data_IF_074784079009
#
_entry.id   IF_074784079009
#
_cell.length_a   1.000
_cell.length_b   1.000
_cell.length_c   1.000
_cell.angle_alpha   90.00
_cell.angle_beta   90.00
_cell.angle_gamma   90.00
#
_symmetry.space_group_name_H-M   'P 1'
#
loop_
_entity.id
_entity.type
_entity.pdbx_description
1 polymer ?
#
# COMPACT_ATOMS: atom_id res chain seq x y z
N UNK A 1 11.44 -4.37 21.34
CA UNK A 1 11.88 -4.92 19.96
C UNK A 1 10.60 -4.75 19.28
N UNK A 2 9.03 -5.74 20.05
CA UNK A 2 8.12 -5.47 19.40
C UNK A 2 7.60 -3.56 19.01
N UNK A 3 7.57 -2.64 19.94
CA UNK A 3 7.52 -1.85 19.65
C UNK A 3 7.76 -1.13 18.84
N UNK A 4 9.25 -1.04 18.45
CA UNK A 4 10.22 -0.49 17.81
C UNK A 4 10.30 -0.76 16.54
N UNK A 5 9.97 -1.98 15.79
CA UNK A 5 9.25 -2.59 14.29
C UNK A 5 8.52 -1.90 14.30
N UNK A 6 7.34 -1.38 14.81
CA UNK A 6 6.01 -0.86 14.74
C UNK A 6 6.66 0.90 13.53
N UNK A 7 7.70 1.24 14.06
CA UNK A 7 7.95 2.85 13.67
C UNK A 7 9.24 2.84 12.80
N UNK A 8 9.51 1.20 12.52
CA UNK A 8 10.15 1.35 10.89
C UNK A 8 10.25 1.91 9.96
N UNK A 9 10.50 2.34 9.21
CA UNK A 9 10.34 2.61 7.85
C UNK A 9 9.79 0.97 7.05
N UNK A 10 9.61 1.15 5.78
CA UNK A 10 9.85 0.10 5.20
C UNK A 10 11.33 -0.04 4.67
N UNK A 11 11.86 0.74 4.32
CA UNK A 11 13.50 0.43 3.85
C UNK A 11 14.18 0.11 5.21
N UNK A 12 13.62 0.47 6.11
CA UNK A 12 14.90 -0.30 7.35
C UNK A 12 14.18 -1.21 7.78
N UNK A 13 13.11 -2.13 7.49
CA UNK A 13 11.96 -3.41 7.56
C UNK A 13 13.49 -3.95 6.76
N UNK A 14 13.40 -3.38 5.61
CA UNK A 14 13.82 -4.84 4.30
C UNK A 14 15.44 -4.53 4.54
N UNK A 15 16.06 -4.01 5.20
CA UNK A 15 17.42 -3.71 5.85
C UNK A 15 17.73 -5.00 7.10
N UNK A 16 16.90 -4.60 8.26
CA UNK A 16 16.76 -5.42 9.08
C UNK A 16 16.82 -6.78 8.53
N UNK A 17 15.71 -7.23 8.01
CA UNK A 17 15.70 -8.39 7.37
C UNK A 17 16.56 -9.21 6.38
N UNK A 18 17.18 -8.34 5.96
CA UNK A 18 18.54 -8.60 5.07
C UNK A 18 19.95 -8.71 5.75
N UNK A 19 20.06 -8.05 6.39
CA UNK A 19 21.21 -8.44 7.29
C UNK A 19 20.83 -9.33 8.65
N UNK A 20 19.89 -10.26 8.70
CA UNK A 20 19.12 -10.95 9.54
C UNK A 20 19.17 -10.39 10.91
N UNK A 21 18.84 -9.21 11.21
CA UNK A 21 18.84 -8.79 12.53
C UNK A 21 17.20 -9.59 13.09
N UNK A 22 16.44 -9.38 12.40
CA UNK A 22 15.10 -9.91 12.40
C UNK A 22 14.80 -10.85 11.22
N UNK A 23 13.75 -11.25 11.84
CA UNK A 23 12.97 -12.51 10.38
C UNK A 23 11.55 -11.55 10.22
N UNK A 24 11.54 -12.01 8.98
CA UNK A 24 9.82 -11.71 7.97
C UNK A 24 8.80 -12.25 9.19
N UNK A 25 9.05 -13.39 9.37
CA UNK A 25 7.98 -13.69 10.33
C UNK A 25 7.71 -12.69 12.08
N UNK A 26 8.70 -12.34 12.53
CA UNK A 26 8.34 -11.72 13.72
C UNK A 26 7.97 -10.41 13.23
N UNK A 27 8.26 -9.70 12.16
CA UNK A 27 7.87 -8.53 11.39
C UNK A 27 6.65 -8.52 11.10
N UNK A 28 6.33 -9.81 10.25
CA UNK A 28 4.85 -9.66 9.64
C UNK A 28 3.81 -9.47 11.06
N UNK A 29 4.41 -10.87 11.75
CA UNK A 29 3.47 -10.91 12.94
C UNK A 29 3.32 -9.88 14.17
N UNK A 30 4.06 -8.90 14.48
CA UNK A 30 4.02 -7.71 14.52
C UNK A 30 3.24 -6.81 14.12
N UNK A 31 3.10 -7.03 13.07
CA UNK A 31 2.15 -5.89 12.03
C UNK A 31 0.69 -6.47 12.24
N UNK A 32 0.58 -8.25 12.12
CA UNK A 32 -0.89 -8.69 12.43
C UNK A 32 -1.53 -8.49 13.90
N UNK A 33 -0.51 -8.30 14.86
CA UNK A 33 -0.91 -7.87 16.39
C UNK A 33 -1.27 -6.62 16.53
N UNK A 34 -0.77 -5.53 16.14
CA UNK A 34 -1.24 -4.43 16.01
C UNK A 34 -2.30 -4.09 15.14
N UNK A 35 -2.87 -4.98 13.65
CA UNK A 35 -3.77 -4.78 13.28
C UNK A 35 -5.04 -5.21 13.91
N UNK A 36 -5.16 -6.46 14.76
CA UNK A 36 -5.60 -6.71 16.17
C UNK A 36 -6.00 -6.11 17.32
N UNK A 37 -5.05 -5.27 17.32
CA UNK A 37 -4.97 -4.28 18.33
C UNK A 37 -6.17 -3.45 18.08
N UNK A 38 -5.85 -2.58 16.73
CA UNK A 38 -5.90 -1.20 16.84
C UNK A 38 -7.44 -1.00 15.70
N UNK A 39 -7.67 -1.95 14.58
CA UNK A 39 -8.47 -1.88 13.54
C UNK A 39 -9.53 -1.83 14.13
N UNK A 40 -10.01 -2.72 15.36
CA UNK A 40 -11.41 -2.76 15.71
C UNK A 40 -11.83 -1.34 16.38
N UNK A 41 -10.91 -0.32 17.07
CA UNK A 41 -11.46 1.00 16.44
C UNK A 41 -11.29 1.61 15.53
N UNK A 42 -10.51 1.68 14.95
CA UNK A 42 -10.27 2.67 13.57
C UNK A 42 -10.72 2.22 12.06
N UNK A 43 -11.03 0.79 12.29
CA UNK A 43 -11.81 0.16 10.83
C UNK A 43 -11.46 0.53 9.92
N UNK A 44 -10.05 0.34 9.66
CA UNK A 44 -8.94 1.03 8.42
C UNK A 44 -8.78 -0.80 7.41
N UNK A 45 -8.37 -1.82 8.06
CA UNK A 45 -7.90 -2.75 7.47
C UNK A 45 -9.40 -3.52 7.52
N UNK A 46 -10.19 -3.78 5.84
CA UNK A 46 -11.26 -4.89 5.95
C UNK A 46 -11.52 -6.40 5.66
N UNK A 47 -10.70 -6.54 5.24
CA UNK A 47 -10.42 -8.26 4.63
C UNK A 47 -8.56 -8.23 5.01
N UNK A 48 -8.38 -9.38 5.60
CA UNK A 48 -7.08 -10.19 6.17
C UNK A 48 -6.63 -10.90 5.12
N UNK A 49 -5.54 -10.82 4.39
CA UNK A 49 -4.89 -12.19 3.83
C UNK A 49 -4.30 -13.16 4.82
N UNK A 50 -5.06 -14.06 5.21
CA UNK A 50 -4.96 -15.70 6.02
C UNK A 50 -3.54 -15.75 5.66
N UNK A 51 -3.03 -15.62 4.57
CA UNK A 51 -1.40 -16.58 4.18
C UNK A 51 -0.27 -15.78 4.42
N UNK A 52 -0.35 -14.49 5.12
CA UNK A 52 0.73 -13.68 5.43
C UNK A 52 1.92 -14.19 6.19
N UNK A 53 1.78 -14.81 6.89
CA UNK A 53 2.75 -15.62 7.91
C UNK A 53 3.15 -16.73 7.17
N UNK A 54 2.49 -16.89 6.70
CA UNK A 54 3.15 -18.43 5.74
C UNK A 54 4.01 -18.08 4.52
N UNK A 55 3.53 -16.69 4.07
CA UNK A 55 4.70 -15.89 3.08
C UNK A 55 5.84 -15.48 4.03
N UNK A 56 5.59 -14.96 4.91
CA UNK A 56 6.62 -14.41 5.98
C UNK A 56 7.78 -15.65 6.11
N UNK A 57 7.38 -16.87 6.25
CA UNK A 57 7.92 -18.04 6.44
C UNK A 57 8.84 -18.27 5.37
N UNK A 58 8.06 -18.02 3.87
CA UNK A 58 9.13 -18.86 2.62
C UNK A 58 10.39 -17.52 2.23
N UNK A 59 10.24 -16.39 2.85
CA UNK A 59 10.84 -14.92 2.61
C UNK A 59 11.78 -15.86 4.08
N UNK A 60 11.77 -16.12 4.91
CA UNK A 60 12.65 -16.13 5.98
C UNK A 60 13.60 -17.71 5.88
N UNK A 61 13.15 -18.79 4.61
CA UNK A 61 13.40 -19.69 4.39
C UNK A 61 14.76 -19.02 3.16
N UNK A 62 14.17 -18.37 2.41
CA UNK A 62 14.92 -17.83 1.08
C UNK A 62 16.29 -16.99 1.86
N UNK A 63 16.09 -16.48 3.12
CA UNK A 63 17.22 -15.79 3.52
C UNK A 63 18.14 -16.39 4.46
N UNK A 64 17.48 -17.76 4.87
CA UNK A 64 18.50 -18.58 4.99
C UNK A 64 19.47 -19.61 4.09
N UNK A 65 18.72 -19.78 2.85
CA UNK A 65 19.14 -20.35 2.02
C UNK A 65 20.42 -19.84 1.12
N UNK A 66 20.51 -18.19 1.22
CA UNK A 66 21.43 -16.82 0.81
C UNK A 66 20.97 -16.87 -0.27
N UNK A 67 19.68 -16.88 -1.02
CA UNK A 67 19.08 -16.40 -2.45
C UNK A 67 18.78 -14.83 -2.55
N UNK A 68 19.47 -14.53 -3.65
CA UNK A 68 19.55 -12.61 -3.82
C UNK A 68 18.57 -12.24 -3.18
N UNK A 69 18.61 -10.62 -2.42
CA UNK A 69 17.65 -10.18 -1.63
C UNK A 69 16.99 -8.95 -2.94
N UNK A 70 15.73 -9.03 -2.57
CA UNK A 70 14.79 -8.40 -3.22
C UNK A 70 14.25 -6.94 -2.42
N UNK A 71 14.24 -5.79 -3.16
CA UNK A 71 14.19 -4.32 -2.58
C UNK A 71 13.42 -4.08 -1.27
N UNK A 72 12.24 -5.07 -1.41
CA UNK A 72 11.22 -4.96 -0.09
C UNK A 72 10.88 -5.95 0.26
N UNK A 73 12.09 -7.09 0.66
CA UNK A 73 12.40 -8.35 1.18
C UNK A 73 11.42 -8.11 2.44
N UNK A 74 10.39 -9.08 2.88
CA UNK A 74 9.62 -9.28 3.76
C UNK A 74 8.78 -8.00 4.32
N UNK A 75 8.71 -6.96 3.74
CA UNK A 75 7.85 -5.95 3.89
C UNK A 75 6.30 -6.06 4.09
N UNK A 76 5.90 -5.77 5.13
CA UNK A 76 4.38 -5.85 5.21
C UNK A 76 3.68 -4.68 4.52
N UNK A 77 2.84 -4.55 3.59
CA UNK A 77 1.84 -3.77 2.94
C UNK A 77 0.30 -4.12 2.96
N UNK A 78 -0.19 -2.73 2.49
CA UNK A 78 -1.70 -3.15 2.75
C UNK A 78 -2.44 -2.71 1.38
N UNK A 79 -2.92 -2.37 0.82
CA UNK A 79 -3.76 -2.25 -0.61
C UNK A 79 -4.87 -1.48 -0.49
N UNK A 80 -5.95 -0.57 -1.13
CA UNK A 80 -6.87 0.00 -1.01
C UNK A 80 -7.84 -1.32 -1.62
N UNK A 81 -8.94 -1.10 -1.19
CA UNK A 81 -10.18 -2.48 -1.75
C UNK A 81 -10.59 -2.22 -2.66
N UNK A 82 -10.16 -1.24 -4.00
CA UNK A 82 -10.48 -1.23 -5.22
C UNK A 82 -8.91 -1.93 -6.53
N UNK A 83 -8.10 -2.06 -5.39
CA UNK A 83 -6.98 -3.23 -6.45
C UNK A 83 -7.14 -4.39 -6.50
N UNK A 84 -7.56 -4.76 -7.53
CA UNK A 84 -7.94 -6.31 -7.21
C UNK A 84 -6.65 -6.93 -7.34
N UNK A 85 -7.12 -8.29 -6.36
CA UNK A 85 -5.83 -8.93 -5.38
C UNK A 85 -6.27 -10.08 -5.40
N UNK A 86 -5.27 -11.07 -6.31
CA UNK A 86 -5.66 -12.62 -6.60
C UNK A 86 -5.90 -13.23 -5.47
N UNK A 87 -7.01 -13.92 -5.28
CA UNK A 87 -6.84 -15.26 -4.10
C UNK A 87 -7.77 -13.89 -2.63
N UNK A 88 -7.77 -12.92 -2.76
CA UNK A 88 -8.44 -12.09 -1.52
C UNK A 88 -9.41 -11.28 -2.03
N UNK A 89 -10.73 -11.43 -1.26
CA UNK A 89 -11.96 -10.38 -1.39
C UNK A 89 -11.86 -9.11 -1.44
N UNK A 90 -12.05 -8.33 -2.72
CA UNK A 90 -12.02 -6.91 -3.10
C UNK A 90 -13.51 -6.82 -3.79
N UNK A 91 -14.15 -5.40 -2.85
CA UNK A 91 -15.56 -5.60 -2.51
C UNK A 91 -15.76 -4.47 -3.33
N UNK A 92 -14.58 -3.50 -3.81
CA UNK A 92 -14.84 -1.58 -4.01
C UNK A 92 -16.20 -0.91 -3.42
N UNK A 93 -16.21 -1.73 -2.09
CA UNK A 93 -16.48 -1.14 -0.46
C UNK A 93 -18.37 -1.31 -1.13
N UNK A 94 -18.63 -2.31 -2.26
CA UNK A 94 -19.79 -2.44 -3.00
C UNK A 94 -20.34 -3.17 -2.20
N UNK A 95 -22.09 -3.55 -1.97
CA UNK A 95 -22.63 -4.53 -1.88
C UNK A 95 -22.19 -5.42 -3.03
N UNK A 96 -22.57 -4.47 -4.36
CA UNK A 96 -22.73 -5.64 -5.82
C UNK A 96 -21.03 -6.35 -5.54
N UNK A 97 -20.65 -6.44 -4.99
CA UNK A 97 -18.98 -7.43 -4.92
C UNK A 97 -18.41 -7.69 -3.43
N UNK A 98 -19.88 -7.81 -2.29
CA UNK A 98 -19.39 -8.25 -1.50
C UNK A 98 -18.72 -9.40 -1.39
N UNK A 99 -18.80 -10.22 -2.16
CA UNK A 99 -18.36 -11.43 -2.09
C UNK A 99 -17.25 -11.84 -3.28
N UNK A 100 -16.73 -10.66 -4.17
CA UNK A 100 -15.97 -10.48 -5.15
C UNK A 100 -14.28 -11.18 -4.96
N UNK A 101 -13.77 -12.64 -5.68
CA UNK A 101 -12.44 -12.76 -4.86
C UNK A 101 -12.13 -12.68 -7.00
N UNK A 102 -11.35 -11.83 -6.85
CA UNK A 102 -10.25 -11.88 -7.83
C UNK A 102 -9.26 -13.06 -8.54
N UNK A 103 -9.15 -13.20 -9.91
CA UNK A 103 -8.32 -14.31 -10.07
C UNK A 103 -6.96 -14.14 -10.66
N UNK A 104 -6.47 -13.03 -10.60
CA UNK A 104 -5.14 -12.12 -10.65
C UNK A 104 -4.95 -10.65 -9.81
N UNK A 105 -3.73 -10.31 -9.98
CA UNK A 105 -3.52 -9.08 -9.11
C UNK A 105 -3.78 -8.29 -10.19
N UNK A 106 -3.84 -6.80 -9.40
CA UNK A 106 -3.53 -5.27 -9.94
C UNK A 106 -1.48 -5.37 -10.26
N UNK A 107 -1.08 -4.61 -11.76
CA UNK A 107 0.32 -5.34 -11.50
C UNK A 107 1.03 -4.08 -10.58
N UNK A 108 0.77 -3.47 -9.74
CA UNK A 108 1.30 -2.71 -8.88
C UNK A 108 1.37 -3.54 -7.55
N UNK A 109 0.50 -4.12 -7.20
CA UNK A 109 0.13 -5.23 -6.06
C UNK A 109 1.37 -6.42 -6.66
N UNK A 110 1.19 -7.27 -7.79
CA UNK A 110 2.30 -7.75 -8.69
C UNK A 110 3.45 -7.69 -8.13
N UNK A 111 3.77 -6.21 -8.45
CA UNK A 111 5.36 -5.77 -8.61
C UNK A 111 5.81 -5.56 -6.94
N UNK A 112 4.78 -5.18 -6.17
CA UNK A 112 5.25 -5.11 -4.70
C UNK A 112 5.35 -6.69 -3.77
N UNK A 113 4.87 -7.69 -4.01
CA UNK A 113 5.29 -8.88 -4.37
C UNK A 113 5.99 -9.64 -4.94
N UNK A 114 6.70 -9.18 -5.82
CA UNK A 114 7.36 -9.83 -6.43
C UNK A 114 9.13 -8.87 -6.33
N UNK A 115 8.98 -7.66 -5.24
CA UNK A 115 10.09 -7.31 -4.99
C UNK A 115 10.01 -7.55 -3.50
N UNK A 116 9.20 -8.67 -3.30
CA UNK A 116 9.08 -9.66 -1.48
C UNK A 116 8.31 -9.12 -0.55
N UNK A 117 7.98 -8.27 -0.77
CA UNK A 117 6.78 -7.50 -0.14
C UNK A 117 5.58 -8.54 0.16
N UNK A 118 5.03 -8.63 1.65
CA UNK A 118 3.80 -9.09 2.18
C UNK A 118 3.00 -8.62 2.19
N UNK A 119 1.86 -8.83 1.39
CA UNK A 119 0.50 -8.24 1.78
C UNK A 119 0.02 -8.69 2.61
N UNK A 120 -0.89 -7.93 3.42
CA UNK A 120 -1.23 -8.38 4.93
C UNK A 120 -2.96 -8.25 4.90
N UNK A 121 -3.35 -7.56 3.64
CA UNK A 121 -4.75 -7.10 3.60
C UNK A 121 -4.95 -6.10 2.82
N UNK A 122 -6.18 -5.99 2.99
CA UNK A 122 -7.30 -4.67 1.98
C UNK A 122 -7.67 -3.89 3.20
N UNK A 123 -7.71 -2.63 2.52
CA UNK A 123 -7.93 -1.33 3.68
C UNK A 123 -9.50 -1.04 3.09
N UNK A 124 -10.07 -0.16 3.94
CA UNK A 124 -11.54 0.22 3.56
C UNK A 124 -11.67 1.47 2.61
N UNK A 125 -12.71 1.35 1.85
CA UNK A 125 -12.93 2.41 0.72
C UNK A 125 -14.41 2.59 0.36
N UNK A 126 -14.37 4.06 0.31
CA UNK A 126 -16.25 4.49 0.20
C UNK A 126 -16.48 3.70 -0.97
N UNK A 127 -18.06 3.30 -1.39
CA UNK A 127 -18.31 2.75 -2.47
C UNK A 127 -17.64 3.03 -3.71
N UNK A 128 -17.13 2.23 -4.39
CA UNK A 128 -16.64 2.42 -5.65
C UNK A 128 -15.68 3.79 -5.75
N UNK A 129 -14.72 3.73 -4.81
CA UNK A 129 -13.89 5.05 -4.69
C UNK A 129 -14.62 6.44 -4.74
N UNK A 130 -15.90 6.85 -4.58
CA UNK A 130 -16.60 8.02 -5.02
C UNK A 130 -16.88 9.41 -4.19
N UNK A 131 -16.14 8.42 -2.75
CA UNK A 131 -16.62 9.76 -1.64
C UNK A 131 -15.05 10.27 -1.38
N UNK A 132 -15.12 11.34 -0.21
CA UNK A 132 -14.18 11.77 0.39
C UNK A 132 -14.28 11.74 1.75
N UNK A 133 -15.00 10.86 2.24
CA UNK A 133 -15.38 9.91 3.53
C UNK A 133 -15.70 8.98 3.41
N UNK A 134 -14.39 7.43 4.30
CA UNK A 134 -14.62 6.54 4.17
C UNK A 134 -15.48 5.87 4.92
N UNK A 135 -16.36 5.59 4.09
CA UNK A 135 -17.45 4.57 4.59
C UNK A 135 -18.53 3.98 3.62
N UNK A 136 -19.25 2.85 3.99
CA UNK A 136 -19.57 1.87 3.40
C UNK A 136 -20.56 1.28 3.63
N UNK A 137 -21.41 0.26 3.14
CA UNK A 137 -22.46 -0.81 3.86
C UNK A 137 -22.01 -1.69 4.43
N UNK A 138 -21.07 -2.13 4.42
CA UNK A 138 -20.16 -3.47 4.24
C UNK A 138 -19.23 -3.18 5.31
N UNK A 139 -18.40 -2.53 5.53
CA UNK A 139 -17.56 -2.26 6.45
C UNK A 139 -18.02 -1.40 7.47
N UNK A 140 -18.88 -0.13 7.35
CA UNK A 140 -18.81 0.69 7.75
C UNK A 140 -17.88 2.06 7.75
N UNK A 141 -17.90 2.78 9.02
CA UNK A 141 -16.82 3.83 8.48
C UNK A 141 -15.06 3.50 8.80
N UNK A 142 -14.38 4.15 8.23
CA UNK A 142 -13.08 4.09 8.92
C UNK A 142 -13.01 5.46 9.09
N UNK A 143 -12.10 5.39 10.69
CA UNK A 143 -11.97 6.41 12.03
C UNK A 143 -10.58 6.96 11.58
N UNK A 144 -10.30 8.45 11.88
CA UNK A 144 -8.59 9.05 11.90
C UNK A 144 -8.04 8.39 13.31
N UNK A 145 -7.11 8.45 13.14
CA UNK A 145 -6.96 7.93 14.66
C UNK A 145 -6.05 8.35 15.09
N UNK A 146 -5.46 9.67 14.95
CA UNK A 146 -5.82 10.82 15.92
C UNK A 146 -6.71 11.39 16.41
N UNK A 147 -8.06 11.58 15.99
CA UNK A 147 -8.74 11.76 16.73
C UNK A 147 -10.02 11.05 16.26
N UNK A 148 -10.56 9.73 16.55
CA UNK A 148 -11.48 9.10 15.97
C UNK A 148 -13.49 9.33 15.72
N UNK A 149 -13.40 10.68 16.10
CA UNK A 149 -14.59 11.49 16.09
C UNK A 149 -14.53 12.23 14.77
N UNK A 150 -13.30 12.40 14.18
CA UNK A 150 -12.88 13.00 12.56
C UNK A 150 -12.62 12.30 11.50
N UNK A 151 -12.73 12.57 10.20
CA UNK A 151 -13.08 11.79 8.91
C UNK A 151 -11.32 11.35 8.75
N UNK A 152 -11.32 9.98 8.61
CA UNK A 152 -9.99 9.93 8.06
C UNK A 152 -9.13 10.25 6.42
N UNK A 153 -10.20 11.01 5.96
CA UNK A 153 -10.08 10.90 4.68
C UNK A 153 -10.94 9.93 3.66
N UNK A 154 -10.97 10.39 2.58
CA UNK A 154 -11.31 9.37 1.16
C UNK A 154 -10.63 9.71 0.06
N UNK A 155 -10.57 8.90 -1.25
CA UNK A 155 -11.27 7.42 -0.93
C UNK A 155 -10.49 6.73 -0.19
N UNK A 156 -9.12 6.57 -0.32
CA UNK A 156 -7.96 6.08 0.46
C UNK A 156 -8.17 5.93 1.84
N UNK A 157 -9.11 6.54 2.41
CA UNK A 157 -9.04 6.84 3.95
C UNK A 157 -8.82 5.56 4.65
N UNK A 158 -8.87 4.05 4.49
CA UNK A 158 -8.42 2.87 4.97
C UNK A 158 -7.24 2.94 4.98
N UNK A 159 -6.23 2.85 4.22
CA UNK A 159 -4.59 3.14 3.28
C UNK A 159 -4.06 4.07 4.32
N UNK A 160 -4.63 5.40 4.51
CA UNK A 160 -4.57 6.58 5.22
C UNK A 160 -4.32 6.22 6.94
N UNK A 161 -5.06 5.91 7.18
CA UNK A 161 -5.89 5.71 8.82
C UNK A 161 -4.76 4.09 9.36
N UNK A 162 -4.45 3.19 8.29
CA UNK A 162 -3.62 2.17 8.65
C UNK A 162 -2.57 2.31 8.80
N UNK A 163 -1.70 3.04 7.86
CA UNK A 163 -0.50 3.69 7.55
C UNK A 163 0.03 4.49 9.12
N UNK A 164 -0.59 5.39 9.59
CA UNK A 164 -0.97 6.18 10.45
C UNK A 164 -0.74 5.39 11.84
N UNK A 165 -1.50 4.35 11.83
CA UNK A 165 -2.01 3.74 13.16
C UNK A 165 -1.01 2.52 13.10
N UNK A 166 0.40 2.52 12.44
CA UNK A 166 1.06 1.71 12.28
C UNK A 166 0.56 0.22 12.19
N UNK A 167 0.04 0.16 11.36
CA UNK A 167 -0.38 -1.51 10.72
C UNK A 167 -0.40 -1.88 9.61
N UNK A 168 0.89 -0.78 9.01
CA UNK A 168 1.69 -1.06 7.84
C UNK A 168 2.64 0.00 8.06
N UNK A 169 4.25 -0.15 7.25
CA UNK A 169 5.20 0.86 6.95
C UNK A 169 4.45 1.22 5.73
N UNK A 170 4.06 0.36 4.57
CA UNK A 170 3.58 0.94 3.36
C UNK A 170 2.18 0.59 3.06
N UNK A 171 1.31 1.70 2.53
CA UNK A 171 0.17 1.00 1.69
C UNK A 171 0.01 1.89 0.26
N UNK A 172 -1.20 0.79 -0.35
CA UNK A 172 -1.41 1.65 -2.10
C UNK A 172 -2.61 2.12 -1.98
N UNK A 173 -2.59 3.32 -2.39
CA UNK A 173 -3.86 3.91 -2.82
C UNK A 173 -4.55 4.13 -3.89
N UNK A 174 -5.14 5.13 -4.57
CA UNK A 174 -5.61 5.07 -5.74
C UNK A 174 -5.94 6.71 -5.33
N UNK A 175 -6.05 7.75 -6.40
CA UNK A 175 -6.17 9.14 -6.76
C UNK A 175 -6.87 9.73 -8.03
N UNK A 176 -7.80 9.66 -7.91
CA UNK A 176 -8.47 10.45 -9.31
C UNK A 176 -8.59 12.30 -8.82
N UNK A 177 -9.37 12.26 -7.85
CA UNK A 177 -9.62 14.08 -7.69
C UNK A 177 -9.04 14.21 -6.23
N UNK A 178 -8.01 13.13 -5.27
CA UNK A 178 -7.36 13.50 -4.53
C UNK A 178 -7.21 12.61 -3.35
N UNK A 179 -7.45 11.33 -3.69
CA UNK A 179 -7.89 10.25 -3.22
C UNK A 179 -6.51 9.69 -2.70
N UNK A 180 -5.02 9.92 -2.43
CA UNK A 180 -3.89 9.53 -2.02
C UNK A 180 -3.83 11.02 -1.03
N UNK A 181 -3.96 12.37 -1.75
CA UNK A 181 -3.01 13.58 -1.21
C UNK A 181 -4.25 13.74 -0.08
N UNK A 182 -5.78 13.54 0.20
CA UNK A 182 -6.59 13.91 1.18
C UNK A 182 -6.47 13.12 2.21
N UNK A 183 -6.68 11.97 2.42
CA UNK A 183 -6.17 11.40 3.29
C UNK A 183 -5.01 10.65 3.99
N UNK A 184 -3.72 11.63 3.19
CA UNK A 184 -2.18 11.01 3.80
C UNK A 184 -2.21 13.02 4.07
N UNK A 185 -2.65 14.14 3.81
CA UNK A 185 -2.73 15.32 4.70
C UNK A 185 -3.57 15.33 5.93
N UNK A 186 -4.92 14.34 5.88
CA UNK A 186 -5.99 14.47 7.23
C UNK A 186 -4.79 13.21 8.49
N UNK A 187 -4.22 12.21 7.85
CA UNK A 187 -3.64 11.18 8.67
C UNK A 187 -2.17 11.58 8.91
N UNK A 188 -1.91 12.88 8.49
CA UNK A 188 0.19 13.11 8.74
C UNK A 188 0.93 12.22 8.08
N UNK A 189 1.03 12.09 6.62
CA UNK A 189 1.60 11.07 5.60
C UNK A 189 2.08 11.80 4.82
N UNK A 190 3.51 10.88 4.34
CA UNK A 190 3.49 11.18 2.75
C UNK A 190 2.62 10.10 2.15
N UNK A 191 2.51 10.84 0.98
CA UNK A 191 1.54 10.63 -0.04
C UNK A 191 1.80 10.77 -1.91
N UNK A 192 2.40 10.26 -2.38
CA UNK A 192 2.42 10.57 -4.01
C UNK A 192 1.26 9.73 -4.93
N UNK A 193 0.86 11.26 -5.32
CA UNK A 193 -0.03 10.61 -6.57
C UNK A 193 0.94 11.27 -7.90
N UNK A 194 1.77 10.24 -8.74
CA UNK A 194 2.42 9.96 -10.05
C UNK A 194 1.32 10.54 -10.92
N UNK A 195 2.44 11.02 -11.96
CA UNK A 195 2.15 11.27 -13.36
C UNK A 195 0.97 9.72 -13.64
N UNK A 196 0.29 10.51 -14.58
CA UNK A 196 -0.27 9.23 -15.24
C UNK A 196 0.35 7.80 -15.92
N UNK A 197 -0.01 6.71 -15.97
CA UNK A 197 1.01 5.67 -16.58
C UNK A 197 2.20 5.57 -16.11
N UNK A 198 2.87 6.33 -14.78
CA UNK A 198 3.68 6.04 -14.71
C UNK A 198 4.23 4.67 -13.44
N UNK A 199 2.92 4.35 -13.12
CA UNK A 199 2.12 3.22 -12.47
C UNK A 199 1.29 2.36 -13.27
N UNK A 200 1.78 1.30 -13.20
CA UNK A 200 0.61 0.96 -14.80
C UNK A 200 -0.87 0.22 -13.86
N UNK A 201 -1.68 0.38 -15.09
CA UNK A 201 -2.95 -0.19 -14.37
C UNK A 201 -3.33 -1.45 -14.94
N UNK A 202 -3.47 -2.01 -14.71
CA UNK A 202 -4.58 -3.47 -15.10
C UNK A 202 -4.63 -4.41 -13.94
N UNK A 203 -5.47 -5.48 -14.17
CA UNK A 203 -6.48 -5.20 -15.11
C UNK A 203 -8.16 -4.40 -15.02
N UNK A 204 -8.45 -4.27 -16.33
CA UNK A 204 -9.49 -3.04 -16.14
C UNK A 204 -11.27 -3.15 -16.18
N UNK A 205 -10.88 -4.06 -15.70
CA UNK A 205 -12.41 -5.11 -15.75
C UNK A 205 -13.75 -4.61 -15.75
N UNK A 206 -14.02 -3.40 -14.91
CA UNK A 206 -15.06 -2.89 -14.36
C UNK A 206 -15.55 -1.35 -15.25
N UNK A 207 -14.61 -1.33 -15.90
CA UNK A 207 -15.01 0.06 -16.48
C UNK A 207 -15.19 1.64 -16.38
N UNK A 208 -14.28 1.49 -15.12
CA UNK A 208 -13.70 2.76 -14.42
C UNK A 208 -12.63 3.37 -15.13
N UNK A 209 -11.47 2.33 -15.69
CA UNK A 209 -10.20 2.10 -15.39
C UNK A 209 -9.78 2.66 -16.77
N UNK A 210 -11.02 2.92 -17.69
CA UNK A 210 -10.00 3.60 -18.59
C UNK A 210 -10.30 5.10 -19.01
N UNK A 211 -10.46 5.13 -17.95
CA UNK A 211 -10.10 6.81 -17.01
C UNK A 211 -8.57 7.27 -16.50
N UNK A 212 -7.73 7.64 -17.65
CA UNK A 212 -6.61 7.92 -17.47
C UNK A 212 -6.11 8.65 -16.39
N UNK A 213 -7.02 8.81 -15.67
CA UNK A 213 -6.89 9.59 -14.16
C UNK A 213 -6.81 8.72 -13.02
N UNK A 214 -6.71 7.13 -13.56
CA UNK A 214 -7.40 6.26 -11.61
C UNK A 214 -5.81 6.12 -11.51
N UNK A 215 -5.05 7.10 -10.74
CA UNK A 215 -3.45 6.95 -10.32
C UNK A 215 -3.51 6.17 -9.01
N UNK A 216 -2.58 5.16 -9.24
CA UNK A 216 -2.56 4.38 -7.80
C UNK A 216 -1.11 4.77 -7.54
N UNK A 217 -0.60 5.17 -6.27
CA UNK A 217 0.12 5.56 -5.87
C UNK A 217 0.84 4.98 -4.12
N UNK A 218 1.82 5.17 -3.89
CA UNK A 218 2.05 4.67 -2.20
C UNK A 218 1.82 5.93 -0.75
N UNK A 219 1.29 5.45 -0.37
CA UNK A 219 1.20 6.17 0.82
C UNK A 219 2.14 5.60 2.62
N UNK A 220 2.78 6.37 3.23
CA UNK A 220 3.80 6.13 3.61
C UNK A 220 4.33 7.06 4.97
N UNK A 221 5.21 6.65 5.92
CA UNK A 221 5.39 8.03 6.89
C UNK A 221 6.40 8.72 6.65
N UNK A 222 7.38 8.43 5.53
CA UNK A 222 8.61 9.10 4.83
C UNK A 222 8.76 8.99 3.77
N UNK A 223 9.78 10.19 3.35
CA UNK A 223 9.52 10.52 1.79
C UNK A 223 10.90 8.78 1.43
N UNK A 224 11.78 8.92 1.61
CA UNK A 224 12.69 7.46 1.78
C UNK A 224 11.74 6.43 1.13
N UNK A 225 11.02 6.08 1.73
CA UNK A 225 9.62 4.76 1.45
C UNK A 225 9.07 5.27 0.29
N UNK A 226 8.71 6.41 -0.07
CA UNK A 226 7.93 7.02 -1.72
C UNK A 226 8.96 6.06 -2.72
N UNK A 227 10.22 7.01 -2.06
CA UNK A 227 11.34 6.27 -3.63
C UNK A 227 11.26 5.25 -3.38
N UNK A 228 11.55 4.37 -2.46
CA UNK A 228 11.40 2.58 -2.55
C UNK A 228 10.61 2.37 -3.20
N UNK A 229 9.58 2.54 -2.75
CA UNK A 229 8.08 1.94 -3.42
C UNK A 229 8.13 2.44 -5.17
N UNK A 230 8.16 4.00 -5.55
CA UNK A 230 8.04 4.16 -6.60
C UNK A 230 9.42 3.24 -7.33
N UNK A 231 10.58 2.75 -6.99
CA UNK A 231 11.57 2.30 -7.57
C UNK A 231 10.68 0.59 -8.29
N UNK A 232 10.01 0.14 -7.16
CA UNK A 232 9.12 -1.05 -7.80
C UNK A 232 7.91 -0.71 -8.79
N UNK A 233 7.61 0.21 -8.72
CA UNK A 233 6.09 0.24 -9.07
C UNK A 233 5.94 0.60 -10.08
N UNK A 234 7.36 1.77 -10.54
CA UNK A 234 7.26 2.08 -12.27
C UNK A 234 7.83 1.62 -13.17
N UNK A 235 7.07 1.95 -14.28
CA UNK A 235 8.09 1.46 -15.66
C UNK A 235 7.17 0.94 -16.32
N UNK A 236 7.06 0.43 -17.96
CA UNK A 236 6.19 0.10 -18.78
C UNK A 236 5.89 -0.76 -18.04
N UNK A 237 4.55 -1.56 -18.63
CA UNK A 237 4.03 -3.14 -18.80
C UNK A 237 2.98 -3.53 -20.15
N UNK A 238 3.26 -4.26 -20.93
CA UNK A 238 2.26 -4.44 -22.23
C UNK A 238 1.42 -4.69 -21.87
N UNK A 239 0.40 -4.99 -20.80
CA UNK A 239 -1.09 -5.10 -20.23
C UNK A 239 -1.43 -3.47 -20.67
N UNK A 240 -1.02 -2.47 -20.11
CA UNK A 240 -1.36 -1.30 -20.11
C UNK A 240 -0.75 -0.37 -21.12
N UNK A 241 -1.37 0.20 -22.23
CA UNK A 241 -0.98 0.79 -23.19
C UNK A 241 -0.46 2.30 -22.86
N UNK A 242 -1.11 2.78 -21.71
CA UNK A 242 -0.77 4.25 -21.41
C UNK A 242 0.18 3.82 -20.76
N UNK A 243 1.04 3.01 -19.75
CA UNK A 243 2.14 2.95 -19.46
C UNK A 243 3.74 3.57 -20.16
N UNK A 244 4.06 4.20 -19.30
CA UNK A 244 5.19 5.22 -19.67
C UNK A 244 6.34 5.03 -19.04
N UNK A 245 7.69 4.88 -20.03
CA UNK A 245 9.27 4.18 -19.72
C UNK A 245 9.65 5.42 -18.38
N UNK A 246 10.48 4.67 -17.67
CA UNK A 246 11.23 5.39 -16.61
C UNK A 246 12.65 5.90 -16.69
N UNK A 247 12.96 5.99 -17.83
CA UNK A 247 14.29 7.00 -18.82
C UNK A 247 15.65 6.88 -17.98
N UNK A 248 15.81 5.79 -17.13
CA UNK A 248 17.19 5.78 -16.32
C UNK A 248 16.84 6.68 -14.96
N UNK A 249 15.42 6.68 -14.52
CA UNK A 249 14.86 7.53 -13.29
C UNK A 249 15.40 6.65 -12.11
N UNK A 250 15.97 6.97 -11.22
CA UNK A 250 16.49 6.53 -10.12
C UNK A 250 15.64 6.84 -8.73
N UNK A 251 14.20 7.10 -8.46
CA UNK A 251 13.70 7.33 -7.70
C UNK A 251 13.61 7.33 -6.02
N UNK A 252 14.33 6.13 -5.44
CA UNK A 252 15.27 5.91 -3.99
C UNK A 252 16.22 7.20 -4.18
N UNK A 253 17.15 7.25 -5.38
CA UNK A 253 17.85 8.21 -5.16
C UNK A 253 17.56 9.79 -4.59
N UNK A 254 16.65 9.73 -6.03
CA UNK A 254 15.96 11.11 -6.03
C UNK A 254 15.37 11.66 -4.68
N UNK A 255 14.60 10.57 -3.50
CA UNK A 255 13.77 10.73 -2.53
C UNK A 255 15.14 11.48 -1.63
N UNK A 256 16.45 10.57 -1.68
CA UNK A 256 17.13 10.47 -0.43
C UNK A 256 18.55 11.84 -1.17
N UNK A 257 18.21 12.79 -2.32
CA UNK A 257 18.82 13.85 -2.96
C UNK A 257 18.36 15.15 -2.35
N UNK A 258 19.50 16.07 -1.89
CA UNK A 258 19.20 17.62 -1.62
C UNK A 258 17.96 17.86 -2.94
N UNK A 259 16.98 18.79 -2.35
CA UNK A 259 15.82 19.57 -2.90
C UNK A 259 16.83 20.83 -3.05
N UNK A 260 16.02 21.43 -4.17
CA UNK A 260 16.53 22.83 -4.68
C UNK A 260 15.17 23.59 -4.78
N UNK A 261 14.53 24.39 -3.59
CA UNK A 261 13.41 25.15 -3.54
C UNK A 261 13.76 26.71 -4.49
N UNK A 262 15.00 26.36 -5.90
CA UNK A 262 15.11 27.55 -6.50
C UNK A 262 13.71 27.32 -7.34
N UNK A 263 12.99 26.94 -7.76
CA UNK A 263 11.74 26.75 -8.87
C UNK A 263 10.48 26.36 -8.41
N UNK A 264 10.36 26.31 -6.56
CA UNK A 264 9.24 26.53 -6.41
C UNK A 264 8.60 27.87 -6.29
N UNK A 265 7.21 28.40 -7.09
CA UNK A 265 6.72 29.13 -7.21
C UNK A 265 5.20 28.81 -6.89
#
# INVERSE_FOLDING_TARGET
>A
MTNEILEWSAGKIASQINTGAVTATEVVQTFINQIEAVNPVINAVCTLNEHALEEAKIVDARRKAGDPTRDLEGVPFLVKDILQTKGIRTTFGSLLLEHDVPNEDTISVERLKNAGGILLGKTNTPEFAHDINTTNKIFGTTRNPWDVNVTAGGSSGGSGAAVAAAMAPLALGTDLGGSIRIPCSFNNLTGLRPSPGRIPFYPTDYGWDTLVEHIQGPMVRCVSDVGLAMKVLSGPDDRDPSSIPCDGMDFHKAALGPVSYTHLR
#
